data_IF_840779262827
#
_entry.id   IF_840779262827
#
_cell.length_a   1.000
_cell.length_b   1.000
_cell.length_c   1.000
_cell.angle_alpha   90.00
_cell.angle_beta   90.00
_cell.angle_gamma   90.00
#
_symmetry.space_group_name_H-M   'P 1'
#
loop_
_entity.id
_entity.type
_entity.pdbx_description
1 polymer ?
#
# COMPACT_ATOMS: atom_id res chain seq x y z
N UNK A 1 -10.89 -10.40 -15.59
CA UNK A 1 -10.64 -8.95 -16.29
C UNK A 1 -10.08 -8.68 -14.79
N UNK A 2 -9.32 -7.48 -14.70
CA UNK A 2 -9.02 -7.23 -13.46
C UNK A 2 -9.26 -5.63 -13.34
N UNK A 3 -9.71 -5.21 -12.14
CA UNK A 3 -9.77 -3.65 -11.76
C UNK A 3 -9.03 -3.23 -10.76
N UNK A 4 -7.95 -2.22 -10.75
CA UNK A 4 -7.22 -1.75 -9.48
C UNK A 4 -7.65 -0.27 -9.45
N UNK A 5 -7.65 0.19 -8.58
CA UNK A 5 -8.20 1.10 -7.73
C UNK A 5 -7.42 1.89 -6.87
N UNK A 6 -7.13 3.35 -6.82
CA UNK A 6 -6.20 3.87 -6.11
C UNK A 6 -7.02 5.28 -5.68
N UNK A 7 -7.39 5.28 -4.43
CA UNK A 7 -8.24 6.19 -3.63
C UNK A 7 -6.96 6.87 -3.04
N UNK A 8 -7.13 8.39 -3.00
CA UNK A 8 -6.00 9.40 -2.66
C UNK A 8 -7.01 10.54 -1.85
N UNK A 9 -5.73 11.02 -0.83
CA UNK A 9 -6.48 12.23 0.09
C UNK A 9 -4.87 13.23 0.09
N UNK A 10 -5.18 14.05 -0.34
CA UNK A 10 -3.89 15.07 -0.46
C UNK A 10 -4.34 16.45 -0.56
N UNK A 11 -3.71 16.82 0.59
CA UNK A 11 -3.23 16.30 1.96
C UNK A 11 -3.67 15.53 2.78
N UNK A 12 -3.35 14.51 3.22
CA UNK A 12 -4.54 13.81 4.31
C UNK A 12 -5.31 14.70 5.88
N UNK A 13 -6.03 14.20 6.54
CA UNK A 13 -6.40 15.30 7.74
C UNK A 13 -5.64 14.48 8.90
N UNK A 14 -5.49 15.06 9.66
CA UNK A 14 -4.94 15.53 11.03
C UNK A 14 -3.25 15.16 10.62
N UNK A 15 -2.96 15.78 9.61
CA UNK A 15 -1.33 16.19 9.42
C UNK A 15 -0.64 14.73 9.01
N UNK A 16 -1.34 13.91 8.51
CA UNK A 16 -0.99 12.75 8.31
C UNK A 16 0.24 12.75 6.79
N UNK A 17 0.56 13.52 6.06
CA UNK A 17 0.97 13.96 5.02
C UNK A 17 -0.02 13.43 4.10
N UNK A 18 0.16 12.74 3.41
CA UNK A 18 -0.57 12.32 2.10
C UNK A 18 -1.16 10.87 2.15
N UNK A 19 -2.46 10.62 2.22
CA UNK A 19 -3.36 9.19 1.96
C UNK A 19 -3.85 8.73 0.90
N UNK A 20 -2.77 7.29 0.32
CA UNK A 20 -3.35 6.15 -0.53
C UNK A 20 -3.87 5.41 -0.12
N UNK A 21 -4.96 4.29 -0.69
CA UNK A 21 -5.35 3.26 -0.52
C UNK A 21 -5.44 2.37 -1.78
N UNK A 22 -4.82 1.64 -2.14
CA UNK A 22 -4.55 0.50 -3.07
C UNK A 22 -6.20 -0.56 -3.14
N UNK A 23 -6.70 -0.55 -3.64
CA UNK A 23 -7.87 -1.67 -3.93
C UNK A 23 -7.71 -2.56 -5.29
N UNK A 24 -8.58 -3.74 -5.37
CA UNK A 24 -8.18 -4.38 -6.41
C UNK A 24 -9.66 -5.53 -6.94
N UNK A 25 -10.07 -5.81 -7.63
CA UNK A 25 -11.39 -6.79 -7.89
C UNK A 25 -10.54 -7.90 -9.10
N UNK A 26 -10.85 -8.78 -8.86
CA UNK A 26 -11.17 -9.82 -9.76
C UNK A 26 -12.42 -10.11 -10.41
N UNK A 27 -12.62 -9.37 -11.57
CA UNK A 27 -14.19 -9.38 -12.13
C UNK A 27 -14.26 -10.98 -12.63
N UNK A 28 -13.59 -11.80 -12.67
CA UNK A 28 -14.05 -13.08 -13.37
C UNK A 28 -14.03 -14.10 -12.46
N UNK A 29 -13.59 -13.65 -10.85
CA UNK A 29 -14.14 -14.28 -9.58
C UNK A 29 -14.70 -13.99 -8.61
N UNK A 30 -15.13 -12.34 -9.06
CA UNK A 30 -15.90 -11.19 -8.07
C UNK A 30 -14.99 -11.43 -6.78
N UNK A 31 -13.67 -11.77 -7.22
CA UNK A 31 -12.61 -11.77 -5.66
C UNK A 31 -12.44 -10.26 -5.34
N UNK A 32 -12.44 -9.56 -4.02
CA UNK A 32 -12.00 -8.74 -3.96
C UNK A 32 -10.92 -8.77 -2.51
N UNK A 33 -10.03 -7.50 -3.33
CA UNK A 33 -8.82 -7.31 -2.09
C UNK A 33 -7.66 -6.65 -2.90
N UNK A 34 -6.96 -6.00 -2.62
CA UNK A 34 -5.25 -5.97 -3.44
C UNK A 34 -4.70 -6.66 -4.01
N UNK A 35 -4.52 -7.83 -2.69
CA UNK A 35 -3.59 -9.16 -3.19
C UNK A 35 -4.15 -10.04 -3.73
N UNK A 36 -5.57 -9.94 -4.37
CA UNK A 36 -5.96 -10.60 -5.38
C UNK A 36 -5.40 -10.71 -6.32
N UNK A 37 -4.58 -9.69 -7.18
CA UNK A 37 -3.45 -9.15 -8.08
C UNK A 37 -2.04 -9.09 -7.31
N UNK A 38 -1.45 -10.09 -7.65
CA UNK A 38 -0.09 -9.95 -6.28
C UNK A 38 1.24 -9.77 -7.23
N UNK A 39 0.93 -9.74 -8.55
CA UNK A 39 1.91 -9.09 -9.40
C UNK A 39 1.89 -7.53 -9.96
N UNK A 40 0.39 -7.30 -9.65
CA UNK A 40 0.31 -5.91 -10.45
C UNK A 40 0.54 -5.30 -8.62
N UNK A 41 -0.36 -5.60 -8.20
CA UNK A 41 0.51 -4.88 -6.50
C UNK A 41 2.08 -4.91 -6.02
N UNK A 42 2.61 -5.51 -6.41
CA UNK A 42 3.88 -5.77 -6.19
C UNK A 42 4.91 -4.68 -6.98
N UNK A 43 4.51 -4.82 -8.06
CA UNK A 43 5.27 -3.86 -9.26
C UNK A 43 4.40 -2.01 -8.83
N UNK A 44 3.16 -2.26 -8.35
CA UNK A 44 2.70 -0.68 -7.99
C UNK A 44 3.52 -0.20 -6.83
N UNK A 45 3.52 -1.28 -5.35
CA UNK A 45 3.93 -0.85 -4.21
C UNK A 45 5.52 -0.51 -4.79
N UNK A 46 6.10 -1.56 -5.43
CA UNK A 46 7.76 -1.25 -5.85
C UNK A 46 8.15 0.03 -5.79
N UNK A 47 7.13 0.69 -7.16
CA UNK A 47 7.45 1.74 -8.00
C UNK A 47 6.97 2.62 -6.73
N UNK A 48 6.32 3.10 -5.89
CA UNK A 48 6.06 4.08 -4.78
C UNK A 48 7.23 3.96 -3.93
N UNK A 49 7.89 2.84 -3.97
CA UNK A 49 8.85 3.06 -2.27
C UNK A 49 10.14 3.76 -3.27
N UNK A 50 10.31 4.61 -1.73
CA UNK A 50 11.71 5.78 -2.48
C UNK A 50 12.86 4.67 -3.19
N UNK A 51 13.75 5.10 -4.00
CA UNK A 51 14.60 4.56 -4.31
C UNK A 51 16.03 4.60 -3.49
N UNK A 52 16.20 5.59 -2.91
CA UNK A 52 17.19 5.84 -1.62
C UNK A 52 16.37 5.28 -0.55
N UNK A 53 17.31 4.76 0.08
CA UNK A 53 16.61 4.47 1.95
C UNK A 53 16.36 3.07 1.89
N UNK A 54 15.79 2.23 3.14
CA UNK A 54 15.54 1.20 3.41
C UNK A 54 14.07 1.15 3.46
N UNK A 55 13.65 -0.56 3.10
CA UNK A 55 12.27 -0.73 3.06
C UNK A 55 12.60 -1.53 4.23
N UNK A 56 11.30 -2.12 5.37
CA UNK A 56 11.48 -2.70 6.19
C UNK A 56 10.22 -3.46 6.85
N UNK A 57 9.94 -4.37 6.79
CA UNK A 57 8.09 -5.09 6.90
C UNK A 57 8.14 -5.25 8.91
N UNK A 58 7.09 -5.23 9.11
CA UNK A 58 7.39 -6.14 10.57
C UNK A 58 5.33 -6.28 10.65
N UNK A 59 5.24 -7.69 11.25
CA UNK A 59 4.11 -8.33 11.76
C UNK A 59 4.00 -8.73 12.84
N UNK A 60 3.42 -8.88 13.64
CA UNK A 60 2.92 -9.38 15.33
C UNK A 60 1.79 -10.71 15.35
N UNK A 61 2.14 -11.69 14.16
CA UNK A 61 1.02 -12.30 14.22
C UNK A 61 1.70 -13.97 14.79
N UNK A 62 2.60 -13.87 15.87
CA UNK A 62 3.00 -14.95 16.64
C UNK A 62 3.63 -15.75 15.65
N UNK A 63 3.57 -16.07 13.93
CA UNK A 63 4.11 -16.84 13.33
C UNK A 63 5.29 -16.28 13.79
N UNK A 64 6.67 -17.16 14.08
CA UNK A 64 7.91 -17.18 14.59
C UNK A 64 8.87 -16.84 12.79
N UNK A 65 7.86 -16.63 12.02
CA UNK A 65 8.99 -15.79 10.93
C UNK A 65 8.45 -14.23 11.29
N UNK A 66 8.36 -13.54 11.83
CA UNK A 66 9.85 -12.94 11.92
C UNK A 66 10.68 -13.04 11.15
N UNK A 67 10.88 -12.13 9.87
CA UNK A 67 12.16 -12.97 9.23
C UNK A 67 13.27 -11.95 10.18
N UNK A 68 13.63 -12.68 10.80
CA UNK A 68 14.39 -12.51 12.21
C UNK A 68 13.63 -12.34 13.35
N UNK A 69 13.18 -12.83 14.55
CA UNK A 69 13.04 -12.69 16.06
C UNK A 69 14.46 -12.15 16.64
N UNK A 70 14.67 -10.85 16.00
CA UNK A 70 14.79 -9.86 16.60
C UNK A 70 14.05 -8.07 16.35
N UNK A 71 13.53 -7.12 17.14
CA UNK A 71 12.69 -6.52 16.48
C UNK A 71 13.72 -5.38 15.69
N UNK A 72 13.14 -5.41 14.67
CA UNK A 72 13.96 -4.60 13.33
C UNK A 72 14.68 -5.08 12.58
N UNK A 73 14.25 -6.16 11.57
CA UNK A 73 15.61 -6.15 10.70
C UNK A 73 15.01 -5.31 9.12
N UNK A 74 15.48 -4.63 9.09
CA UNK A 74 15.24 -3.94 7.52
C UNK A 74 15.01 -5.11 6.23
N UNK A 75 14.39 -4.32 5.06
CA UNK A 75 14.56 -5.12 4.22
C UNK A 75 16.21 -5.39 3.40
N UNK A 76 16.81 -4.52 3.60
CA UNK A 76 18.13 -4.25 3.25
C UNK A 76 19.07 -5.62 3.77
N UNK A 77 18.94 -5.95 4.66
CA UNK A 77 19.44 -7.22 5.64
C UNK A 77 19.58 -8.59 4.24
N UNK A 78 18.17 -8.57 4.09
CA UNK A 78 17.55 -9.84 3.12
C UNK A 78 18.06 -9.94 1.57
N UNK A 79 18.39 -8.86 1.18
CA UNK A 79 18.12 -8.57 -0.40
C UNK A 79 20.05 -8.65 -0.88
N UNK A 80 20.19 -9.56 -1.45
CA UNK A 80 22.07 -9.89 -2.37
C UNK A 80 20.93 -9.77 -3.71
N UNK A 81 19.85 -9.73 -4.63
CA UNK A 81 20.13 -9.15 -5.73
C UNK A 81 17.94 -8.39 -5.86
N UNK A 82 17.92 -8.15 -7.25
CA UNK A 82 16.57 -7.51 -7.20
C UNK A 82 15.47 -8.27 -7.44
N UNK A 83 15.88 -9.41 -7.79
CA UNK A 83 14.69 -10.69 -7.65
C UNK A 83 13.94 -10.74 -6.62
N UNK A 84 15.15 -11.62 -5.32
CA UNK A 84 15.31 -11.68 -3.92
C UNK A 84 14.21 -10.84 -2.93
N UNK A 85 14.08 -9.01 -3.63
CA UNK A 85 13.28 -8.18 -3.13
C UNK A 85 11.79 -8.54 -3.61
N UNK A 86 11.19 -8.14 -5.01
CA UNK A 86 10.18 -8.37 -5.42
C UNK A 86 9.56 -9.98 -4.89
N UNK A 87 10.28 -11.04 -4.61
CA UNK A 87 9.35 -11.90 -4.01
C UNK A 87 9.26 -11.93 -2.45
N UNK A 88 10.04 -11.43 -1.78
CA UNK A 88 9.98 -11.01 -0.64
C UNK A 88 8.76 -10.03 -0.44
N UNK A 89 8.71 -9.35 -0.94
CA UNK A 89 7.88 -7.96 -1.24
C UNK A 89 6.52 -8.25 -1.42
N UNK A 90 6.24 -9.26 -2.38
CA UNK A 90 5.10 -10.17 -2.91
C UNK A 90 4.65 -10.60 -1.51
N UNK A 91 5.61 -11.61 -0.85
CA UNK A 91 4.88 -12.50 -0.33
C UNK A 91 4.46 -11.39 1.51
N UNK A 92 4.81 -10.60 1.13
CA UNK A 92 4.49 -9.73 2.59
C UNK A 92 3.18 -8.83 2.14
N UNK A 93 2.86 -8.58 0.70
CA UNK A 93 1.88 -7.88 0.46
C UNK A 93 0.52 -8.85 0.84
N UNK A 94 1.21 -9.99 0.07
CA UNK A 94 -0.04 -11.13 0.02
C UNK A 94 -0.90 -11.99 1.72
N UNK A 95 0.55 -11.97 2.24
CA UNK A 95 0.17 -12.53 3.65
C UNK A 95 -1.27 -12.18 4.39
N UNK A 96 -1.96 -12.54 4.69
CA UNK A 96 -3.12 -11.95 5.66
C UNK A 96 -2.49 -11.93 7.25
N UNK A 97 -2.52 -11.06 7.65
CA UNK A 97 -1.70 -10.49 8.36
C UNK A 97 -2.84 -9.12 8.75
N UNK A 98 -3.24 -9.20 10.53
CA UNK A 98 -3.94 -8.59 11.00
C UNK A 98 -3.04 -7.25 11.38
N UNK A 99 -2.04 -7.18 11.58
CA UNK A 99 -1.28 -6.67 12.78
C UNK A 99 0.14 -6.31 11.71
N UNK A 100 0.39 -5.41 11.00
CA UNK A 100 1.78 -5.20 9.87
C UNK A 100 1.68 -4.23 9.27
N UNK A 101 3.11 -3.71 9.13
CA UNK A 101 3.31 -2.78 8.54
C UNK A 101 4.45 -2.54 7.68
N UNK A 102 4.41 -1.75 6.79
CA UNK A 102 6.16 -1.98 5.41
C UNK A 102 6.20 -0.19 5.80
N UNK A 103 7.67 0.24 6.00
CA UNK A 103 7.98 1.50 6.52
C UNK A 103 9.70 1.64 5.40
N UNK A 104 8.84 2.56 4.73
CA UNK A 104 10.23 2.69 3.16
C UNK A 104 10.35 4.04 3.47
N UNK A 105 11.87 4.54 3.45
CA UNK A 105 12.60 5.55 3.19
C UNK A 105 14.20 5.91 4.65
N UNK A 106 14.40 6.62 4.57
CA UNK A 106 15.33 6.98 5.15
C UNK A 106 15.61 6.15 7.10
N UNK A 107 14.99 5.00 7.34
CA UNK A 107 14.47 4.44 8.48
C UNK A 107 15.86 4.27 9.02
N UNK A 108 15.73 4.67 10.91
CA UNK A 108 17.28 4.00 11.30
C UNK A 108 16.17 3.72 12.86
N UNK A 109 16.79 2.59 13.08
CA UNK A 109 16.20 2.06 14.47
C UNK A 109 16.48 2.90 15.47
N UNK A 110 17.33 3.38 15.77
CA UNK A 110 17.90 4.17 16.92
C UNK A 110 16.90 5.73 17.04
N UNK A 111 16.16 5.72 15.75
CA UNK A 111 15.39 7.02 16.23
C UNK A 111 14.59 7.12 15.80
N UNK A 112 13.68 5.50 15.43
CA UNK A 112 12.27 5.10 14.57
C UNK A 112 11.56 3.78 15.15
N UNK A 113 12.23 3.38 16.16
CA UNK A 113 12.01 1.87 16.32
C UNK A 113 11.01 1.81 17.28
N UNK A 114 10.84 3.43 18.28
CA UNK A 114 9.63 3.03 19.17
C UNK A 114 8.31 3.84 18.53
N UNK A 115 8.53 4.22 17.27
CA UNK A 115 7.20 4.67 16.48
C UNK A 115 6.99 3.91 15.97
N UNK A 116 7.66 2.94 15.27
CA UNK A 116 6.96 2.02 14.74
C UNK A 116 6.40 0.78 15.46
N UNK A 117 6.76 0.62 16.66
CA UNK A 117 6.22 -0.42 17.77
C UNK A 117 4.93 -0.27 18.54
N UNK A 118 4.98 1.57 18.68
CA UNK A 118 3.51 2.17 19.08
C UNK A 118 2.80 1.59 17.67
N UNK A 119 2.70 1.77 16.66
CA UNK A 119 2.02 2.04 15.44
C UNK A 119 1.57 0.33 15.19
N UNK A 120 2.17 -0.09 15.31
CA UNK A 120 2.30 -2.18 15.08
C UNK A 120 0.83 -2.60 16.23
N UNK A 121 1.32 -1.68 17.66
CA UNK A 121 0.23 -2.11 18.89
C UNK A 121 -0.74 -1.36 18.82
N UNK A 122 -0.74 -0.34 18.59
CA UNK A 122 -2.35 0.46 18.61
C UNK A 122 -2.81 1.24 17.06
N UNK A 123 -2.19 0.80 16.56
CA UNK A 123 -2.43 1.50 14.75
C UNK A 123 -2.20 2.74 14.50
N UNK A 124 -2.64 2.69 13.31
CA UNK A 124 -2.25 4.45 13.00
C UNK A 124 -3.23 5.75 13.56
N UNK A 125 -4.07 5.28 14.08
CA UNK A 125 -5.26 6.36 14.22
C UNK A 125 -5.09 6.47 16.07
N UNK A 126 -4.46 5.56 16.79
CA UNK A 126 -4.69 5.69 17.89
C UNK A 126 -3.15 6.21 18.35
N UNK A 127 -2.09 5.87 17.30
CA UNK A 127 -0.79 6.09 17.73
C UNK A 127 -0.73 7.55 16.63
N UNK A 128 -0.94 8.42 16.49
CA UNK A 128 -1.30 9.37 15.28
C UNK A 128 -0.25 10.37 15.24
N UNK A 129 0.39 11.05 16.65
CA UNK A 129 1.48 11.55 16.50
C UNK A 129 3.10 11.16 16.07
N UNK A 130 2.97 9.03 16.36
CA UNK A 130 3.98 8.77 16.14
C UNK A 130 4.46 8.99 14.82
N UNK A 131 2.97 8.47 13.90
CA UNK A 131 2.91 8.29 12.61
C UNK A 131 3.28 9.34 11.79
N UNK A 132 2.88 10.66 12.45
CA UNK A 132 3.02 12.04 11.88
C UNK A 132 4.73 12.57 12.30
N UNK A 133 5.30 11.97 13.10
CA UNK A 133 6.82 12.58 13.25
C UNK A 133 7.80 11.08 12.55
N UNK A 134 7.12 10.11 11.95
CA UNK A 134 7.71 9.15 10.92
C UNK A 134 7.51 9.56 9.52
N UNK A 135 6.25 10.66 9.31
CA UNK A 135 6.31 10.76 7.86
C UNK A 135 6.63 12.33 7.90
N UNK A 136 6.73 13.05 8.66
CA UNK A 136 7.93 13.93 8.77
C UNK A 136 9.30 14.16 8.45
N UNK A 137 9.97 12.98 9.17
CA UNK A 137 11.20 12.27 8.85
C UNK A 137 10.89 11.76 7.56
N UNK A 138 10.34 11.95 6.52
CA UNK A 138 10.01 11.52 5.38
C UNK A 138 9.79 9.82 5.20
N UNK A 139 9.45 8.91 5.96
CA UNK A 139 9.41 7.62 5.83
C UNK A 139 7.57 7.57 5.02
N UNK A 140 7.64 6.52 4.46
CA UNK A 140 6.39 6.26 3.79
C UNK A 140 6.03 4.86 4.75
N UNK A 141 4.71 4.86 4.80
CA UNK A 141 4.63 3.80 6.01
C UNK A 141 3.22 3.38 5.30
N UNK A 142 3.12 1.58 4.98
CA UNK A 142 1.81 0.92 4.43
C UNK A 142 1.50 0.14 5.50
N UNK A 143 -0.19 0.55 5.43
CA UNK A 143 -0.91 -0.75 6.76
C UNK A 143 -1.84 -1.75 5.52
N UNK A 144 -1.89 -2.92 6.16
CA UNK A 144 -2.97 -4.07 5.39
C UNK A 144 -3.99 -3.59 6.34
N UNK A 145 -5.46 -3.55 5.15
CA UNK A 145 -6.77 -3.28 5.28
C UNK A 145 -7.36 -4.52 5.05
N UNK A 146 -8.22 -5.53 6.21
CA UNK A 146 -9.05 -6.29 5.71
C UNK A 146 -9.79 -5.91 4.28
N UNK A 147 -9.92 -6.41 2.90
CA UNK A 147 -11.19 -6.96 2.20
C UNK A 147 -11.86 -8.39 1.94
N UNK A 148 -12.51 -8.12 1.53
CA UNK A 148 -13.49 -9.66 1.68
C UNK A 148 -12.61 -10.92 0.81
N UNK A 149 -11.97 -11.38 -0.14
CA UNK A 149 -10.73 -11.84 -0.55
C UNK A 149 -9.62 -11.82 0.10
N UNK A 150 -9.55 -10.69 0.71
CA UNK A 150 -7.81 -11.24 0.85
C UNK A 150 -7.74 -9.52 1.57
N UNK A 151 -6.35 -8.47 0.96
CA UNK A 151 -6.01 -7.50 2.06
C UNK A 151 -5.83 -6.59 0.90
N UNK A 152 -6.69 -4.92 0.87
CA UNK A 152 -6.38 -4.16 0.75
C UNK A 152 -4.80 -3.28 0.99
N UNK A 153 -4.48 -2.06 0.58
CA UNK A 153 -3.74 -1.59 1.43
C UNK A 153 -3.79 0.11 1.51
N UNK A 154 -3.58 1.05 2.85
CA UNK A 154 -3.46 1.92 3.16
C UNK A 154 -2.06 2.59 3.11
N UNK A 155 -2.10 3.45 2.49
CA UNK A 155 -0.63 3.76 2.25
C UNK A 155 -0.65 5.68 2.73
N UNK A 156 0.74 6.05 3.88
CA UNK A 156 0.70 7.28 4.49
C UNK A 156 2.23 7.83 3.89
N UNK A 157 2.47 8.64 3.40
CA UNK A 157 3.52 9.43 2.41
C UNK A 157 3.91 10.71 2.88
N UNK A 158 5.44 11.23 3.05
CA UNK A 158 5.56 12.59 3.23
C UNK A 158 4.81 13.11 2.16
N UNK A 159 4.96 12.81 0.58
CA UNK A 159 4.75 13.56 -0.60
C UNK A 159 3.28 13.02 -1.56
N UNK A 160 2.67 13.56 -2.62
CA UNK A 160 1.58 13.13 -3.05
C UNK A 160 2.23 12.54 -4.31
N UNK A 161 1.22 10.98 -3.83
CA UNK A 161 1.67 9.66 -4.70
C UNK A 161 0.94 9.65 -5.94
N UNK A 162 -0.50 10.17 -5.95
CA UNK A 162 -1.56 10.08 -7.68
C UNK A 162 -0.84 10.01 -8.32
N UNK A 163 0.22 10.75 -8.64
CA UNK A 163 0.85 11.55 -9.90
C UNK A 163 1.49 10.16 -10.48
N UNK A 164 2.59 9.84 -9.19
CA UNK A 164 3.24 8.37 -9.63
C UNK A 164 2.69 7.06 -9.78
N UNK A 165 1.22 6.83 -8.97
CA UNK A 165 0.61 6.23 -9.38
C UNK A 165 0.09 6.03 -10.20
N UNK A 166 -0.50 7.11 -10.89
CA UNK A 166 -1.04 7.56 -12.62
C UNK A 166 -0.55 6.66 -13.49
N UNK A 167 0.82 7.22 -13.39
CA UNK A 167 1.78 6.90 -14.52
C UNK A 167 2.03 5.68 -14.29
N UNK A 168 2.53 4.42 -13.28
CA UNK A 168 2.74 3.34 -13.11
C UNK A 168 1.56 2.86 -13.71
N UNK A 169 0.46 3.01 -13.09
CA UNK A 169 -1.01 2.18 -13.58
C UNK A 169 -1.12 2.55 -15.19
N UNK A 170 -0.74 3.37 -15.94
CA UNK A 170 -0.87 3.43 -17.58
C UNK A 170 0.33 3.02 -17.99
N UNK A 171 1.45 2.36 -17.26
CA UNK A 171 2.20 1.25 -18.06
C UNK A 171 1.55 0.01 -17.81
N UNK A 172 0.60 -0.05 -16.91
CA UNK A 172 0.11 -1.57 -16.95
C UNK A 172 -1.29 -1.82 -17.15
N UNK A 173 -1.84 -0.83 -17.58
CA UNK A 173 -3.40 -0.79 -17.98
C UNK A 173 -3.25 -1.63 -19.65
N UNK A 174 -4.22 -1.90 -19.78
CA UNK A 174 -4.23 -3.00 -20.81
C UNK A 174 -5.62 -3.46 -21.39
N UNK A 175 -5.61 -4.87 -22.15
CA UNK A 175 -6.60 -5.60 -22.35
C UNK A 175 -7.61 -6.05 -21.07
N UNK A 176 -6.63 -6.90 -19.83
CA UNK A 176 -6.62 -7.57 -18.78
C UNK A 176 -6.51 -6.71 -17.61
N UNK A 177 -6.59 -5.50 -17.42
CA UNK A 177 -6.48 -4.62 -16.52
C UNK A 177 -7.00 -3.24 -16.76
N UNK A 178 -7.88 -2.97 -15.94
CA UNK A 178 -8.64 -1.34 -16.02
C UNK A 178 -8.19 -0.51 -14.67
N UNK A 179 -7.33 0.46 -14.15
CA UNK A 179 -7.10 1.36 -13.63
C UNK A 179 -7.91 2.61 -13.34
N UNK A 180 -7.87 3.12 -12.07
CA UNK A 180 -8.28 4.10 -11.57
C UNK A 180 -7.57 5.17 -10.54
N UNK A 181 -7.62 6.25 -10.46
CA UNK A 181 -6.96 6.70 -9.78
C UNK A 181 -7.87 8.52 -9.33
N UNK A 182 -8.25 8.02 -8.13
CA UNK A 182 -9.88 8.56 -7.59
C UNK A 182 -9.52 9.26 -6.51
N UNK A 183 -9.97 10.57 -6.38
CA UNK A 183 -10.36 11.33 -5.21
C UNK A 183 -10.84 10.84 -3.71
N UNK A 184 -10.80 10.09 -2.67
CA UNK A 184 -11.53 9.44 -1.60
C UNK A 184 -12.85 9.82 -1.39
N UNK A 185 -12.76 11.65 -1.28
CA UNK A 185 -14.00 12.33 -1.24
C UNK A 185 -15.02 11.75 -2.33
N UNK A 186 -14.70 11.53 -3.20
CA UNK A 186 -15.67 11.06 -4.40
C UNK A 186 -16.11 9.33 -3.80
N UNK A 187 -15.26 8.82 -3.04
CA UNK A 187 -15.69 7.04 -3.47
C UNK A 187 -16.17 6.58 -0.94
N UNK A 188 -16.67 7.91 -0.79
CA UNK A 188 -17.07 7.84 0.55
C UNK A 188 -18.22 6.56 0.71
N UNK A 189 -18.73 6.70 0.04
CA UNK A 189 -19.93 4.73 0.09
C UNK A 189 -19.18 3.48 -0.39
N UNK A 190 -19.58 2.49 0.45
CA UNK A 190 -19.24 0.77 -0.47
C UNK A 190 -19.59 0.94 -1.95
N UNK A 191 -20.84 0.93 -2.29
CA UNK A 191 -20.93 0.68 -3.75
C UNK A 191 -20.25 1.67 -4.92
N UNK A 192 -19.54 2.83 -4.44
CA UNK A 192 -18.82 3.43 -4.77
C UNK A 192 -17.06 2.99 -5.03
N UNK A 193 -16.50 2.70 -3.30
CA UNK A 193 -15.87 1.67 -3.82
C UNK A 193 -15.66 0.27 -4.39
N UNK A 194 -16.29 -0.27 -4.50
CA UNK A 194 -16.64 -1.36 -5.35
C UNK A 194 -17.35 -1.11 -6.39
N UNK A 195 -17.33 0.13 -6.73
CA UNK A 195 -18.25 0.61 -8.47
C UNK A 195 -18.13 -0.14 -9.69
N UNK A 196 -17.20 -1.07 -9.87
CA UNK A 196 -17.21 -1.80 -10.79
C UNK A 196 -17.77 -2.88 -10.84
N UNK A 197 -18.55 -3.53 -9.91
CA UNK A 197 -19.49 -4.33 -9.49
C UNK A 197 -21.13 -3.75 -9.90
N UNK A 198 -21.35 -2.27 -9.93
CA UNK A 198 -22.58 -2.20 -9.66
C UNK A 198 -22.65 -0.74 -10.71
N UNK A 199 -21.66 0.09 -11.24
CA UNK A 199 -21.59 1.16 -11.98
C UNK A 199 -20.30 1.14 -12.09
N UNK A 200 -19.73 0.35 -13.54
CA UNK A 200 -18.21 0.79 -13.86
C UNK A 200 -18.29 2.14 -14.73
N UNK A 201 -19.05 2.62 -15.49
CA UNK A 201 -18.94 4.48 -15.60
C UNK A 201 -19.15 5.49 -14.72
N UNK A 202 -19.38 4.84 -13.45
CA UNK A 202 -19.35 6.12 -12.22
C UNK A 202 -18.02 6.63 -12.16
N UNK A 203 -16.82 6.06 -12.26
CA UNK A 203 -15.34 6.50 -12.60
C UNK A 203 -14.76 6.74 -13.71
N UNK A 204 -15.53 7.02 -14.90
CA UNK A 204 -14.71 6.78 -16.41
C UNK A 204 -13.83 8.20 -16.34
N UNK A 205 -14.14 9.32 -16.10
CA UNK A 205 -13.30 10.46 -15.64
C UNK A 205 -11.70 10.13 -14.77
N UNK A 206 -12.29 9.11 -14.27
CA UNK A 206 -10.61 8.92 -13.08
C UNK A 206 -9.71 7.51 -13.37
N UNK A 207 -10.54 6.98 -15.26
CA UNK A 207 -9.56 6.27 -15.49
C UNK A 207 -8.51 6.30 -16.07
N UNK A 208 -7.69 5.61 -16.11
CA UNK A 208 -5.80 5.40 -16.50
C UNK A 208 -6.20 5.12 -17.36
N UNK A 209 -5.69 6.15 -18.75
CA UNK A 209 -5.36 5.29 -20.03
C UNK A 209 -4.15 5.05 -19.93
N UNK A 210 -4.25 3.63 -20.77
CA UNK A 210 -3.03 2.95 -21.35
C UNK A 210 -1.93 3.83 -22.05
N UNK A 211 -0.71 3.47 -21.94
CA UNK A 211 0.67 4.34 -22.37
C UNK A 211 0.34 2.68 -23.83
N UNK A 212 -0.06 3.85 -25.05
CA UNK A 212 -0.60 2.83 -26.13
C UNK A 212 1.23 3.28 -26.93
#
# INVERSE_FOLDING_TARGET
MYVVKYFFEEPAPMGLGHRGYVAATDLDTQRMGASVLPETLTRLISGLLPSSGRTCYWSNDGSGTAFAGRPGVAFDDLLASDGEFSESLSAALTKRVRKAMIVAGPYRSSDHGEAVAMLLEHGIRDAAPQARALIEDGLTLLFPEPSHDGQDWAIHSPVALSGTVRALLAEMAGRDLEAYVIPFQKARAEHKFYFELYDRMLFDDFRVAALV
#
